data_IF_308904020508
#
_entry.id   IF_308904020508
#
_cell.length_a   1.000
_cell.length_b   1.000
_cell.length_c   1.000
_cell.angle_alpha   90.00
_cell.angle_beta   90.00
_cell.angle_gamma   90.00
#
_symmetry.space_group_name_H-M   'P 1'
#
loop_
_entity.id
_entity.type
_entity.pdbx_description
1 polymer ?
#
# COMPACT_ATOMS: atom_id res chain seq x y z
N UNK A 1 -6.96 0.97 -9.35
CA UNK A 1 -6.05 1.16 -8.45
C UNK A 1 -6.15 2.61 -7.82
N UNK A 2 -5.99 2.69 -6.49
CA UNK A 2 -6.51 3.53 -5.36
C UNK A 2 -5.16 4.50 -5.01
N UNK A 3 -4.21 4.26 -5.63
CA UNK A 3 -3.13 5.92 -5.52
C UNK A 3 -3.02 6.73 -6.96
N UNK A 4 -3.49 6.30 -8.12
CA UNK A 4 -3.38 7.30 -8.98
C UNK A 4 -4.52 8.26 -9.17
N UNK A 5 -4.67 8.77 -9.96
CA UNK A 5 -5.75 9.63 -10.47
C UNK A 5 -6.59 9.03 -10.71
N UNK A 6 -7.92 9.56 -9.65
CA UNK A 6 -9.13 8.94 -10.06
C UNK A 6 -9.00 7.00 -9.75
N UNK A 7 -8.38 7.04 -8.79
CA UNK A 7 -8.21 5.98 -7.43
C UNK A 7 -9.16 6.63 -6.35
N UNK A 8 -9.44 5.97 -4.87
CA UNK A 8 -10.37 5.89 -4.13
C UNK A 8 -9.06 6.70 -2.96
N UNK A 9 -7.50 6.93 -2.66
CA UNK A 9 -6.71 7.54 -2.57
C UNK A 9 -5.80 8.59 -3.22
N UNK A 10 -6.10 8.87 -4.34
CA UNK A 10 -5.73 9.85 -5.17
C UNK A 10 -4.45 10.41 -4.61
N UNK A 11 -3.05 10.34 -5.26
CA UNK A 11 -1.98 11.12 -4.95
C UNK A 11 -1.63 12.35 -6.32
N UNK A 12 -1.38 13.43 -5.50
CA UNK A 12 -1.17 14.41 -6.54
C UNK A 12 0.55 14.06 -7.47
N UNK A 13 -0.03 14.39 -9.04
CA UNK A 13 1.04 13.79 -9.78
C UNK A 13 1.93 12.51 -9.45
N UNK A 14 0.65 11.61 -9.22
CA UNK A 14 1.15 10.32 -9.41
C UNK A 14 1.30 9.28 -10.57
N UNK A 15 1.33 10.42 -11.67
CA UNK A 15 1.49 9.24 -12.89
C UNK A 15 3.16 9.68 -13.44
N UNK A 16 3.56 10.70 -12.93
CA UNK A 16 4.86 11.15 -12.51
C UNK A 16 5.93 10.26 -12.15
N UNK A 17 5.68 9.57 -11.37
CA UNK A 17 5.95 8.54 -10.36
C UNK A 17 5.96 7.21 -11.24
N UNK A 18 5.30 7.26 -12.34
CA UNK A 18 5.24 5.60 -12.59
C UNK A 18 6.23 5.60 -13.87
N UNK A 19 6.28 6.54 -14.27
CA UNK A 19 7.64 6.74 -15.45
C UNK A 19 8.94 6.90 -15.08
N UNK A 20 8.93 7.53 -13.79
CA UNK A 20 10.10 7.45 -12.67
C UNK A 20 10.59 6.48 -12.45
N UNK A 21 10.05 5.77 -11.83
CA UNK A 21 10.16 4.14 -11.32
C UNK A 21 10.46 3.12 -12.87
N UNK A 22 9.84 3.63 -13.82
CA UNK A 22 10.11 2.91 -15.04
C UNK A 22 11.85 3.06 -15.44
N UNK A 23 12.08 4.27 -15.07
CA UNK A 23 13.18 4.29 -15.55
C UNK A 23 14.62 4.11 -14.87
N UNK A 24 14.30 4.11 -13.44
CA UNK A 24 15.32 3.39 -12.08
C UNK A 24 15.15 1.80 -12.53
N UNK A 25 14.01 1.20 -12.57
CA UNK A 25 13.87 0.10 -12.75
C UNK A 25 14.90 -0.66 -14.02
N UNK A 26 14.98 0.66 -15.35
CA UNK A 26 15.92 0.18 -16.02
C UNK A 26 17.13 0.45 -15.96
N UNK A 27 17.94 1.53 -14.87
CA UNK A 27 19.22 1.30 -14.65
C UNK A 27 18.98 0.23 -14.09
N UNK A 28 18.46 -0.05 -12.86
CA UNK A 28 18.68 -1.52 -12.02
C UNK A 28 18.94 -2.53 -12.78
N UNK A 29 17.98 -3.03 -13.81
CA UNK A 29 18.01 -4.13 -14.54
C UNK A 29 19.50 -4.18 -15.49
N UNK A 30 20.11 -2.75 -15.47
CA UNK A 30 21.33 -2.89 -16.75
C UNK A 30 22.55 -3.00 -15.94
N UNK A 31 22.26 -2.86 -14.27
CA UNK A 31 23.02 -2.77 -13.11
C UNK A 31 23.24 -4.52 -12.50
N UNK A 32 22.40 -5.00 -12.76
CA UNK A 32 21.92 -5.98 -11.90
C UNK A 32 21.49 -6.21 -10.80
N UNK A 33 21.04 -5.01 -10.50
CA UNK A 33 20.26 -4.39 -9.21
C UNK A 33 18.79 -5.49 -9.18
N UNK A 34 18.84 -5.84 -7.50
CA UNK A 34 17.37 -6.43 -7.93
C UNK A 34 15.98 -5.59 -7.36
N UNK A 35 15.14 -5.67 -8.39
CA UNK A 35 13.84 -5.05 -8.35
C UNK A 35 12.50 -5.62 -6.95
N UNK A 36 12.48 -5.28 -5.80
CA UNK A 36 11.32 -5.60 -5.33
C UNK A 36 10.27 -4.78 -4.88
N UNK A 37 8.49 -4.80 -4.66
CA UNK A 37 7.51 -4.05 -4.82
C UNK A 37 7.01 -4.70 -3.80
N UNK A 38 6.58 -3.49 -3.03
CA UNK A 38 5.37 -3.69 -1.98
C UNK A 38 4.00 -3.35 -2.45
N UNK A 39 3.34 -4.07 -1.84
CA UNK A 39 2.03 -4.14 -2.44
C UNK A 39 1.06 -3.60 -1.07
N UNK A 40 -0.25 -2.34 -0.54
CA UNK A 40 -0.60 -2.51 0.14
C UNK A 40 -2.10 -3.83 -0.05
N UNK A 41 -2.43 -4.53 0.72
CA UNK A 41 -2.78 -5.37 0.96
C UNK A 41 -4.42 -5.88 1.52
N UNK A 42 -5.33 -4.99 1.67
CA UNK A 42 -6.29 -4.99 2.94
C UNK A 42 -7.47 -6.05 2.99
N UNK A 43 -7.87 -6.81 3.92
CA UNK A 43 -9.13 -7.12 3.83
C UNK A 43 -10.27 -6.10 3.38
N UNK A 44 -11.59 -6.78 3.29
CA UNK A 44 -12.39 -5.52 3.05
C UNK A 44 -12.88 -4.88 4.33
N UNK A 45 -12.47 -5.71 5.39
CA UNK A 45 -13.29 -5.64 6.98
C UNK A 45 -11.90 -4.52 7.79
N UNK A 46 -10.76 -4.14 7.21
CA UNK A 46 -9.90 -3.95 7.91
C UNK A 46 -9.80 -2.41 8.67
N UNK A 47 -9.18 -2.10 9.76
CA UNK A 47 -9.87 -1.53 10.56
C UNK A 47 -9.26 0.33 10.48
N UNK A 48 -8.35 0.53 9.55
CA UNK A 48 -7.77 1.25 9.05
C UNK A 48 -8.90 2.22 8.25
N UNK A 49 -9.55 1.45 7.71
CA UNK A 49 -10.85 2.40 7.19
C UNK A 49 -11.63 2.70 7.69
N UNK A 50 -12.01 4.00 7.66
CA UNK A 50 -12.87 5.01 8.41
C UNK A 50 -14.08 4.59 8.79
N UNK A 51 -14.87 3.39 7.65
CA UNK A 51 -16.10 3.05 7.47
C UNK A 51 -16.01 2.18 8.40
N UNK A 52 -15.20 0.93 8.61
CA UNK A 52 -15.05 0.27 9.40
C UNK A 52 -14.99 0.21 11.09
N UNK A 53 -14.60 1.56 10.99
CA UNK A 53 -14.19 1.99 12.45
C UNK A 53 -15.01 2.92 13.20
N UNK A 54 -16.58 3.09 12.54
CA UNK A 54 -17.12 4.28 12.84
C UNK A 54 -16.45 5.63 13.26
N UNK A 55 -15.51 6.00 11.95
CA UNK A 55 -14.68 7.21 12.09
C UNK A 55 -14.35 7.88 11.04
N UNK A 56 -13.96 9.04 11.16
CA UNK A 56 -14.55 9.98 9.69
C UNK A 56 -12.96 10.01 8.79
N UNK A 57 -12.77 10.03 7.46
CA UNK A 57 -11.48 10.43 6.67
C UNK A 57 -10.41 11.53 7.20
N UNK A 58 -9.25 10.72 6.94
CA UNK A 58 -8.34 12.17 7.35
C UNK A 58 -8.38 12.51 8.55
N UNK A 59 -9.17 12.26 9.79
CA UNK A 59 -8.94 12.46 10.92
C UNK A 59 -8.12 10.92 11.86
N UNK A 60 -7.27 11.33 12.84
CA UNK A 60 -6.65 10.42 13.62
C UNK A 60 -7.07 9.98 14.86
N UNK A 61 -6.54 8.62 15.24
CA UNK A 61 -7.07 8.65 16.55
C UNK A 61 -5.93 7.33 16.98
N UNK A 62 -6.85 6.57 17.71
CA UNK A 62 -5.41 5.34 18.23
C UNK A 62 -6.44 3.81 17.92
N UNK A 63 -5.70 2.96 17.15
CA UNK A 63 -5.92 1.68 16.66
C UNK A 63 -5.29 0.74 17.75
N UNK A 64 -5.69 0.19 18.44
CA UNK A 64 -5.38 -0.87 19.17
C UNK A 64 -3.64 -0.45 19.98
N UNK A 65 -3.46 0.69 20.48
CA UNK A 65 -2.62 1.16 21.08
C UNK A 65 -1.48 1.85 20.46
N UNK A 66 -2.02 1.99 18.55
CA UNK A 66 -1.22 2.72 17.78
C UNK A 66 -1.46 3.90 17.18
N UNK A 67 -0.86 4.64 17.24
CA UNK A 67 -1.39 5.68 16.48
C UNK A 67 -1.92 5.66 14.74
N UNK A 68 -3.07 5.75 14.40
CA UNK A 68 -3.69 5.74 12.85
C UNK A 68 -4.31 7.12 12.66
N UNK A 69 -4.16 7.27 10.95
CA UNK A 69 -5.29 8.00 10.26
C UNK A 69 -6.29 7.31 9.64
N UNK A 70 -7.41 7.72 10.08
CA UNK A 70 -9.08 6.32 9.32
C UNK A 70 -8.60 7.30 7.84
N UNK A 71 -8.52 5.83 7.32
CA UNK A 71 -8.43 5.95 5.54
C UNK A 71 -10.09 6.01 4.74
N UNK A 72 -10.01 6.24 3.65
CA UNK A 72 -10.91 5.87 2.83
C UNK A 72 -10.80 4.10 2.89
N UNK A 73 -11.83 3.27 1.93
CA UNK A 73 -11.43 1.87 1.59
C UNK A 73 -10.33 1.79 0.51
N UNK A 74 -9.31 1.48 0.20
CA UNK A 74 -8.22 1.09 -0.19
C UNK A 74 -7.68 -0.03 -0.58
N UNK A 75 -7.34 -0.23 -1.66
CA UNK A 75 -6.16 -1.62 -2.13
C UNK A 75 -6.58 -2.72 -1.27
N UNK A 76 -7.96 -2.98 -1.40
CA UNK A 76 -8.85 -4.60 -0.81
C UNK A 76 -7.97 -5.35 -1.65
N UNK A 77 -8.38 -6.34 -1.03
CA UNK A 77 -7.40 -7.68 -1.39
C UNK A 77 -8.29 -8.16 -3.02
N UNK A 78 -7.22 -8.83 -3.65
CA UNK A 78 -8.64 -9.04 -4.78
C UNK A 78 -9.09 -8.16 -6.01
N UNK A 79 -8.97 -7.00 -5.48
CA UNK A 79 -9.90 -5.99 -6.14
C UNK A 79 -9.01 -5.34 -7.25
N UNK A 80 -9.26 -4.86 -8.51
CA UNK A 80 -8.39 -3.67 -9.06
C UNK A 80 -7.95 -2.45 -8.00
N UNK A 81 -8.42 -1.97 -7.40
CA UNK A 81 -7.54 -1.40 -6.21
C UNK A 81 -6.05 -1.03 -6.11
N UNK A 82 -6.00 -2.94 -5.76
CA UNK A 82 -4.69 -3.05 -5.00
C UNK A 82 -3.52 -3.54 -6.07
N UNK A 83 -4.12 -3.79 -7.42
CA UNK A 83 -3.42 -4.16 -8.32
C UNK A 83 -2.21 -3.00 -8.81
N UNK A 84 -0.98 -3.25 -8.91
CA UNK A 84 -0.33 -2.30 -9.42
C UNK A 84 -0.67 -1.83 -10.77
N UNK A 85 -0.01 0.04 -11.14
CA UNK A 85 -0.44 0.25 -12.19
C UNK A 85 0.20 -0.55 -13.23
N UNK A 86 -0.50 -0.07 -14.63
CA UNK A 86 -0.66 -1.34 -15.45
C UNK A 86 0.30 -0.60 -16.85
N UNK A 87 0.93 0.70 -16.42
CA UNK A 87 2.16 1.45 -16.96
C UNK A 87 3.73 0.94 -16.19
N UNK A 88 3.45 0.31 -15.01
CA UNK A 88 4.54 0.05 -14.33
C UNK A 88 5.13 -1.38 -15.21
N UNK A 89 6.55 -1.45 -14.90
CA UNK A 89 7.44 -2.06 -15.64
C UNK A 89 7.13 -3.69 -14.52
N UNK A 90 6.44 -4.46 -14.54
CA UNK A 90 6.36 -5.11 -13.27
C UNK A 90 6.98 -6.33 -13.53
N UNK A 91 7.35 -6.75 -15.17
CA UNK A 91 8.28 -7.67 -15.54
C UNK A 91 9.60 -7.98 -14.20
N UNK A 92 10.01 -6.69 -13.96
CA UNK A 92 11.32 -6.52 -13.23
C UNK A 92 11.15 -6.94 -12.01
N UNK A 93 10.08 -7.01 -11.56
CA UNK A 93 10.20 -7.17 -9.84
C UNK A 93 10.17 -8.52 -9.98
N UNK A 94 10.80 -8.96 -9.11
CA UNK A 94 11.64 -10.08 -8.69
C UNK A 94 10.70 -10.77 -7.33
N UNK A 95 10.11 -9.68 -6.60
CA UNK A 95 9.40 -10.52 -5.03
C UNK A 95 8.62 -9.00 -5.11
N UNK A 96 6.90 -9.48 -4.74
CA UNK A 96 5.98 -8.60 -4.55
C UNK A 96 6.29 -8.87 -3.05
N UNK A 97 6.21 -8.05 -1.55
CA UNK A 97 5.97 -7.94 -0.69
C UNK A 97 4.55 -7.75 -0.23
N UNK A 98 3.53 -8.00 0.21
CA UNK A 98 2.31 -7.67 0.53
C UNK A 98 2.16 -6.90 2.33
N UNK A 99 1.46 -5.76 2.77
CA UNK A 99 1.52 -5.47 3.92
C UNK A 99 0.03 -4.92 4.20
N UNK A 100 -0.18 -4.71 4.86
CA UNK A 100 -1.70 -4.59 5.71
C UNK A 100 -2.55 -5.63 6.09
N UNK A 101 -2.43 -7.22 5.71
CA UNK A 101 -2.97 -7.71 5.45
C UNK A 101 -3.69 -8.01 6.96
N UNK A 102 -3.60 -7.67 8.19
CA UNK A 102 -4.22 -7.89 9.03
C UNK A 102 -5.01 -7.05 9.80
N UNK A 103 -6.13 -7.67 9.69
CA UNK A 103 -7.81 -6.56 9.49
C UNK A 103 -7.44 -5.47 10.78
N UNK A 104 -6.49 -5.83 11.96
CA UNK A 104 -6.70 -4.60 13.01
C UNK A 104 -5.48 -4.09 13.38
N UNK A 105 -4.15 -4.31 12.19
CA UNK A 105 -3.46 -3.31 12.75
C UNK A 105 -2.73 -2.74 11.20
N UNK A 106 -2.96 -1.52 11.69
CA UNK A 106 -2.41 -1.01 9.92
C UNK A 106 -0.83 -1.04 10.11
N UNK A 107 -0.49 -0.86 8.81
CA UNK A 107 1.23 -0.97 8.50
C UNK A 107 1.93 -0.45 7.32
N UNK A 108 2.14 1.05 7.75
CA UNK A 108 2.46 1.97 6.87
C UNK A 108 4.15 1.55 6.20
N UNK A 109 4.74 0.75 7.59
CA UNK A 109 6.20 0.56 6.80
C UNK A 109 6.34 -0.59 6.42
N UNK A 110 7.14 -0.63 4.93
CA UNK A 110 7.48 -2.25 4.64
C UNK A 110 8.53 -3.36 5.47
N UNK A 111 8.77 -2.93 6.51
CA UNK A 111 9.32 -3.54 7.60
C UNK A 111 8.15 -4.07 8.37
N UNK A 112 8.10 -5.65 8.46
CA UNK A 112 7.13 -6.55 9.18
C UNK A 112 6.97 -5.82 10.80
N UNK A 113 5.63 -5.83 10.08
CA UNK A 113 5.12 -5.38 11.82
C UNK A 113 4.90 -6.35 12.68
N UNK A 114 5.96 -6.63 13.54
CA UNK A 114 6.23 -7.23 14.39
C UNK A 114 5.27 -7.04 15.33
N UNK A 115 4.13 -7.82 15.76
CA UNK A 115 3.40 -7.87 16.89
C UNK A 115 4.39 -8.44 18.32
N UNK A 116 4.91 -7.78 18.66
CA UNK A 116 5.08 -8.18 20.57
C UNK A 116 3.81 -9.16 20.45
N UNK A 117 4.65 -10.25 20.87
CA UNK A 117 3.98 -11.81 21.57
C UNK A 117 4.44 -10.93 23.24
N UNK A 118 3.43 -10.78 24.08
CA UNK A 118 3.55 -10.45 25.64
C UNK A 118 3.88 -12.06 25.70
N UNK A 119 5.25 -12.37 26.31
CA UNK A 119 4.97 -13.39 27.42
C UNK A 119 4.78 -13.84 29.03
#
# INVERSE_FOLDING_TARGET
>A
MTFVKGGALEVLDSESVISTANNVITYCQQQNIVVIASQDWHPADHLSFAVNSGTQVGTEGNLNGLRQIWWPVHCVQYQKGAQFHPALNQSAIQATFQKGINATIDSYTTSFAVSKKEV
#
